data_IF_821683781944
#
_entry.id   IF_821683781944
#
_cell.length_a   1.000
_cell.length_b   1.000
_cell.length_c   1.000
_cell.angle_alpha   90.00
_cell.angle_beta   90.00
_cell.angle_gamma   90.00
#
_symmetry.space_group_name_H-M   'P 1'
#
loop_
_entity.id
_entity.type
_entity.pdbx_description
1 polymer ?
#
# COMPACT_ATOMS: atom_id res chain seq x y z
N UNK A 1 28.96 -20.33 19.04
CA UNK A 1 28.67 -19.80 18.50
C UNK A 1 27.59 -19.77 16.99
N UNK A 2 26.35 -20.30 16.82
CA UNK A 2 25.87 -20.43 15.86
C UNK A 2 25.57 -18.97 14.68
N UNK A 3 26.11 -19.07 13.78
CA UNK A 3 26.39 -18.70 12.55
C UNK A 3 24.74 -18.61 11.96
N UNK A 4 23.56 -17.40 12.45
CA UNK A 4 22.79 -17.30 11.40
C UNK A 4 22.67 -17.44 10.17
N UNK A 5 22.20 -18.23 9.35
CA UNK A 5 22.41 -18.02 7.74
C UNK A 5 21.40 -17.14 7.36
N UNK A 6 22.66 -15.81 6.32
CA UNK A 6 22.08 -15.00 5.77
C UNK A 6 20.62 -14.65 6.18
N UNK A 7 20.48 -13.62 7.28
CA UNK A 7 19.44 -12.70 7.59
C UNK A 7 19.67 -11.70 6.69
N UNK A 8 18.59 -11.58 5.10
CA UNK A 8 18.00 -10.52 4.48
C UNK A 8 17.67 -9.23 5.46
N UNK A 9 18.23 -8.26 5.71
CA UNK A 9 17.65 -6.80 6.35
C UNK A 9 16.76 -6.43 5.22
N UNK A 10 15.35 -5.96 5.60
CA UNK A 10 14.75 -5.90 5.01
C UNK A 10 14.54 -3.80 4.75
N UNK A 11 14.39 -3.64 3.50
CA UNK A 11 14.15 -2.07 3.28
C UNK A 11 12.73 -1.14 4.18
N UNK A 12 13.11 -0.07 4.67
CA UNK A 12 11.91 0.67 5.23
C UNK A 12 10.41 0.12 4.15
N UNK A 13 10.39 0.30 3.08
CA UNK A 13 9.12 -0.17 2.12
C UNK A 13 8.71 -1.50 2.71
N UNK A 14 9.74 -2.25 2.70
CA UNK A 14 9.34 -4.04 3.26
C UNK A 14 8.90 -4.34 4.09
N UNK A 15 9.23 -3.06 5.20
CA UNK A 15 9.06 -2.91 6.74
C UNK A 15 7.71 -2.35 6.97
N UNK A 16 7.35 -1.53 6.29
CA UNK A 16 5.87 -0.88 6.37
C UNK A 16 5.40 -2.10 5.63
N UNK A 17 5.19 -2.06 4.21
CA UNK A 17 4.61 -3.49 4.13
C UNK A 17 4.12 -4.53 5.16
N UNK A 18 5.21 -5.19 5.36
CA UNK A 18 5.41 -5.96 6.85
C UNK A 18 4.31 -5.52 7.91
N UNK A 19 4.21 -4.65 8.36
CA UNK A 19 3.27 -3.82 9.46
C UNK A 19 1.73 -4.22 9.12
N UNK A 20 1.56 -3.57 8.19
CA UNK A 20 0.94 -3.10 7.35
C UNK A 20 -0.48 -4.51 6.67
N UNK A 21 0.43 -5.43 6.37
CA UNK A 21 -0.62 -6.70 5.93
C UNK A 21 -0.24 -7.58 7.26
N UNK A 22 0.56 -7.62 8.41
CA UNK A 22 0.17 -7.85 9.44
C UNK A 22 -1.31 -7.29 10.18
N UNK A 23 -1.28 -5.86 10.47
CA UNK A 23 -2.72 -5.36 10.66
C UNK A 23 -3.70 -5.47 9.96
N UNK A 24 -3.25 -5.38 8.57
CA UNK A 24 -4.94 -5.55 8.13
C UNK A 24 -5.39 -6.50 7.09
N UNK A 25 -4.49 -7.21 6.53
CA UNK A 25 -4.66 -8.43 6.24
C UNK A 25 -5.21 -9.25 6.84
N UNK A 26 -6.19 -10.27 6.16
CA UNK A 26 -7.86 -11.15 6.75
C UNK A 26 -7.73 -11.77 6.02
N UNK A 27 -7.65 -13.21 5.97
CA UNK A 27 -8.16 -14.53 5.50
C UNK A 27 -9.62 -15.05 5.67
N UNK A 28 -10.38 -14.69 6.00
CA UNK A 28 -11.95 -15.09 6.24
C UNK A 28 -12.50 -16.10 5.66
N UNK A 29 -11.81 -16.64 4.62
CA UNK A 29 -12.30 -18.14 3.79
C UNK A 29 -13.66 -18.27 3.36
N UNK A 30 -13.74 -16.99 2.78
CA UNK A 30 -15.07 -16.11 1.74
C UNK A 30 -15.68 -17.55 1.13
N UNK A 31 -14.90 -18.70 0.59
CA UNK A 31 -15.70 -19.87 0.07
C UNK A 31 -16.06 -21.06 1.23
N UNK A 32 -16.14 -21.16 2.29
CA UNK A 32 -16.73 -21.80 3.05
C UNK A 32 -17.63 -21.34 3.77
N UNK A 33 -17.74 -20.09 4.59
CA UNK A 33 -17.87 -19.21 5.49
C UNK A 33 -18.77 -18.16 4.79
N UNK A 34 -20.15 -18.15 5.08
CA UNK A 34 -21.08 -17.02 4.48
C UNK A 34 -20.62 -16.16 5.05
N UNK A 35 -20.44 -15.74 6.30
CA UNK A 35 -19.85 -14.72 6.68
C UNK A 35 -18.69 -14.23 6.79
N UNK A 36 -17.67 -15.11 6.36
CA UNK A 36 -16.33 -14.66 5.92
C UNK A 36 -16.43 -13.68 4.78
N UNK A 37 -15.24 -12.56 5.09
CA UNK A 37 -14.45 -11.59 5.03
C UNK A 37 -13.14 -11.54 4.26
N UNK A 38 -12.62 -11.04 3.00
CA UNK A 38 -10.92 -11.57 3.18
C UNK A 38 -11.07 -9.58 2.56
N UNK A 39 -9.68 -9.33 3.86
CA UNK A 39 -9.59 -7.60 3.60
C UNK A 39 -8.05 -7.96 2.79
N UNK A 40 -7.32 -7.00 2.54
CA UNK A 40 -6.12 -6.95 1.39
C UNK A 40 -5.64 -5.38 1.83
N UNK A 41 -4.24 -5.19 1.89
CA UNK A 41 -3.71 -4.30 1.45
C UNK A 41 -3.51 -4.08 0.10
N UNK A 42 -4.52 -3.46 -0.65
CA UNK A 42 -3.97 -3.35 -2.37
C UNK A 42 -3.34 -2.17 -2.75
N UNK A 43 -3.22 -1.13 -2.37
CA UNK A 43 -2.26 0.33 -2.98
C UNK A 43 -1.40 0.41 -1.43
N UNK A 44 -0.28 0.76 -1.52
CA UNK A 44 0.70 1.19 -0.67
C UNK A 44 1.64 2.41 -1.41
N UNK A 45 1.25 3.59 -1.11
CA UNK A 45 2.63 4.72 -1.24
C UNK A 45 3.26 5.25 0.29
N UNK A 46 4.24 5.24 0.58
CA UNK A 46 5.32 5.64 1.54
C UNK A 46 6.12 6.94 1.04
N UNK A 47 5.89 8.48 2.08
CA UNK A 47 6.58 9.23 1.68
C UNK A 47 7.40 9.49 3.25
N UNK A 48 8.70 9.83 2.78
CA UNK A 48 9.30 10.08 4.49
C UNK A 48 8.85 11.37 4.59
N UNK A 49 9.27 11.39 6.36
CA UNK A 49 8.74 12.54 6.86
C UNK A 49 9.89 13.59 7.18
N UNK A 50 10.06 14.32 6.04
CA UNK A 50 11.15 15.36 5.76
C UNK A 50 10.89 16.33 7.28
N UNK A 51 11.96 17.02 7.87
CA UNK A 51 11.93 18.32 9.12
C UNK A 51 11.21 19.13 8.54
N UNK A 52 10.77 19.79 6.97
CA UNK A 52 10.00 20.74 6.89
C UNK A 52 8.47 19.95 6.95
N UNK A 53 8.02 18.45 7.00
CA UNK A 53 6.96 18.26 7.71
C UNK A 53 6.45 18.58 9.17
N UNK A 54 7.33 18.46 9.94
CA UNK A 54 7.24 18.28 11.25
C UNK A 54 6.23 19.60 12.15
N UNK A 55 6.34 20.71 10.83
CA UNK A 55 5.10 21.93 11.23
C UNK A 55 3.83 22.04 10.76
N UNK A 56 3.61 20.79 10.05
CA UNK A 56 2.50 20.25 9.19
C UNK A 56 1.87 18.89 10.13
N UNK A 57 2.85 18.15 10.73
CA UNK A 57 1.99 16.79 11.42
C UNK A 57 0.74 17.43 11.74
N UNK A 58 -0.42 16.61 11.70
CA UNK A 58 -1.47 16.19 11.90
C UNK A 58 -1.81 16.33 13.34
N UNK A 59 -0.63 15.89 14.27
CA UNK A 59 -1.02 15.82 15.91
C UNK A 59 -0.04 15.77 16.42
N UNK A 60 0.56 16.78 17.47
CA UNK A 60 1.66 16.73 18.18
C UNK A 60 2.69 15.69 18.29
N UNK A 61 3.63 16.07 18.76
CA UNK A 61 4.84 15.13 18.91
C UNK A 61 4.80 13.68 19.60
N UNK A 62 4.21 12.78 19.95
CA UNK A 62 4.19 11.70 20.75
C UNK A 62 5.80 11.52 21.29
N UNK A 63 5.96 10.61 22.24
CA UNK A 63 6.94 9.57 22.56
C UNK A 63 7.66 9.40 21.60
N UNK A 64 7.07 9.31 20.06
CA UNK A 64 8.22 8.70 19.09
C UNK A 64 7.81 9.88 17.73
N UNK A 65 8.20 10.08 17.35
CA UNK A 65 7.96 10.76 16.39
C UNK A 65 8.31 10.10 14.71
N UNK A 66 7.28 10.34 13.81
CA UNK A 66 6.85 9.51 12.46
C UNK A 66 7.97 10.11 11.46
N UNK A 67 8.59 8.82 11.11
CA UNK A 67 9.50 8.53 9.85
C UNK A 67 9.25 8.74 8.64
N UNK A 68 7.77 8.09 8.60
CA UNK A 68 6.94 7.98 7.17
C UNK A 68 5.53 8.50 7.29
N UNK A 69 4.85 9.14 5.91
CA UNK A 69 3.74 9.00 6.06
C UNK A 69 3.38 8.12 4.85
N UNK A 70 2.36 7.16 5.28
CA UNK A 70 2.14 5.92 4.47
C UNK A 70 0.49 5.89 4.33
N UNK A 71 0.04 6.26 2.89
CA UNK A 71 -0.97 5.76 2.08
C UNK A 71 -1.46 4.55 2.03
N UNK A 72 -2.48 4.41 2.28
CA UNK A 72 -3.13 2.49 2.35
C UNK A 72 -4.07 2.23 1.63
N UNK A 73 -4.81 1.77 1.11
CA UNK A 73 -6.09 1.31 0.21
C UNK A 73 -6.40 0.31 0.28
N UNK A 74 -7.14 -0.06 1.30
CA UNK A 74 -7.96 -1.85 1.66
C UNK A 74 -8.66 -2.05 0.78
N UNK A 75 -8.78 -3.33 0.14
CA UNK A 75 -10.25 -3.86 -0.67
C UNK A 75 -10.67 -5.18 0.02
N UNK A 76 -11.76 -5.24 0.24
CA UNK A 76 -13.05 -7.11 0.65
C UNK A 76 -13.14 -7.49 -0.47
N UNK A 77 -12.95 -9.09 -0.71
CA UNK A 77 -14.02 -10.16 -0.71
C UNK A 77 -15.32 -10.66 -0.12
N UNK A 78 -16.14 -10.91 -0.46
CA UNK A 78 -17.10 -11.71 0.93
C UNK A 78 -17.68 -12.40 -0.01
N UNK A 79 -17.96 -13.38 0.93
CA UNK A 79 -18.39 -14.32 0.10
C UNK A 79 -19.89 -14.55 -0.78
N UNK A 80 -20.80 -13.17 -0.48
CA UNK A 80 -21.76 -13.22 -1.31
C UNK A 80 -22.18 -12.32 -2.26
N UNK A 81 -21.40 -11.62 -2.11
CA UNK A 81 -21.11 -10.31 -3.10
C UNK A 81 -20.03 -10.39 -3.88
N UNK A 82 -18.90 -10.93 -3.38
CA UNK A 82 -17.59 -11.41 -4.08
C UNK A 82 -16.41 -10.03 -4.18
N UNK A 83 -15.76 -9.76 -5.21
CA UNK A 83 -14.91 -8.87 -4.57
C UNK A 83 -15.35 -7.49 -4.77
N UNK A 84 -15.29 -6.47 -3.97
CA UNK A 84 -16.14 -5.23 -3.63
C UNK A 84 -15.79 -4.46 -5.10
N UNK A 85 -15.89 -3.61 -5.49
CA UNK A 85 -15.97 -2.86 -6.54
C UNK A 85 -15.63 -1.54 -6.21
N UNK A 86 -15.26 -1.81 -4.59
CA UNK A 86 -15.55 0.10 -4.43
C UNK A 86 -14.30 -0.19 -2.96
N UNK A 87 -13.18 0.86 -3.02
CA UNK A 87 -12.60 0.30 -1.76
C UNK A 87 -12.43 1.64 -0.28
N UNK A 88 -11.42 1.55 0.40
CA UNK A 88 -11.48 2.72 1.71
C UNK A 88 -10.02 2.78 1.80
N UNK A 89 -9.99 3.63 1.61
CA UNK A 89 -8.00 3.90 2.03
C UNK A 89 -8.15 5.44 3.56
N UNK A 90 -6.70 5.29 4.01
CA UNK A 90 -6.54 6.28 4.86
C UNK A 90 -4.74 6.50 4.95
N UNK A 91 -4.53 7.58 6.05
CA UNK A 91 -2.96 7.54 5.77
C UNK A 91 -2.74 7.16 7.37
N UNK A 92 -1.83 6.62 7.32
CA UNK A 92 -1.08 6.29 8.43
C UNK A 92 0.35 6.92 8.75
N UNK A 93 0.83 7.43 10.40
CA UNK A 93 2.36 7.81 10.29
C UNK A 93 2.97 6.56 11.19
N UNK A 94 4.27 5.54 10.37
CA UNK A 94 4.74 4.74 10.97
C UNK A 94 6.35 5.75 11.49
N UNK A 95 6.82 5.27 12.61
CA UNK A 95 8.38 5.07 12.97
C UNK A 95 9.23 3.58 12.32
N UNK A 96 9.61 4.03 11.33
CA UNK A 96 10.58 2.78 10.50
C UNK A 96 12.01 2.98 11.38
N UNK A 97 12.79 1.56 11.59
CA UNK A 97 14.04 1.85 11.83
C UNK A 97 14.61 0.67 11.24
N UNK A 98 15.17 0.76 10.28
CA UNK A 98 16.14 -0.24 9.49
C UNK A 98 17.26 -0.94 10.27
N UNK A 99 18.07 -0.06 10.73
CA UNK A 99 18.84 -0.55 11.89
C UNK A 99 18.34 -2.09 13.01
N UNK A 100 17.29 -1.75 13.77
CA UNK A 100 16.24 -2.31 14.41
C UNK A 100 15.65 -3.38 14.25
N UNK A 101 15.59 -3.28 12.50
CA UNK A 101 14.53 -4.14 11.66
C UNK A 101 12.71 -4.06 12.61
N UNK A 102 12.59 -2.41 12.74
CA UNK A 102 11.33 -2.55 13.74
C UNK A 102 10.43 -1.55 12.86
N UNK A 103 8.91 -1.68 12.97
CA UNK A 103 8.09 -0.47 12.28
C UNK A 103 6.62 -0.81 13.48
N UNK A 104 6.12 0.52 13.66
CA UNK A 104 5.04 1.10 14.30
C UNK A 104 4.70 1.99 13.98
N UNK A 105 3.30 1.83 14.67
CA UNK A 105 2.28 3.34 14.00
C UNK A 105 2.56 4.06 15.25
N UNK A 106 2.07 5.32 14.90
CA UNK A 106 2.31 6.59 15.65
C UNK A 106 1.17 7.45 15.21
N UNK A 107 0.66 7.51 16.40
CA UNK A 107 -0.83 8.12 16.90
C UNK A 107 -1.80 7.16 16.53
N UNK A 108 -1.81 5.75 17.02
CA UNK A 108 -2.92 4.54 16.84
C UNK A 108 -4.02 4.87 17.55
N UNK A 109 -4.07 5.61 18.16
CA UNK A 109 -5.48 5.99 18.20
C UNK A 109 -6.76 6.85 17.53
N UNK A 110 -5.44 7.94 17.53
CA UNK A 110 -5.69 8.68 16.68
C UNK A 110 -6.44 8.15 14.73
N UNK A 111 -5.16 7.49 14.48
CA UNK A 111 -5.22 7.10 13.15
C UNK A 111 -6.32 5.82 12.60
N UNK A 112 -6.91 5.05 14.01
CA UNK A 112 -7.42 4.25 13.85
C UNK A 112 -8.90 4.76 14.11
N UNK A 113 -9.25 5.32 15.07
CA UNK A 113 -10.39 6.03 15.41
C UNK A 113 -10.86 6.99 14.51
N UNK A 114 -10.79 7.73 13.73
CA UNK A 114 -10.93 8.37 12.74
C UNK A 114 -11.83 7.20 11.12
N UNK A 115 -12.56 7.83 10.46
CA UNK A 115 -13.04 7.42 9.27
C UNK A 115 -12.25 7.47 8.31
N UNK A 116 -12.00 6.61 7.05
CA UNK A 116 -11.66 6.48 6.05
C UNK A 116 -11.18 7.73 5.32
N UNK A 117 -10.12 8.36 4.98
CA UNK A 117 -9.96 9.33 4.36
C UNK A 117 -10.61 9.34 2.78
N UNK A 118 -10.40 8.37 1.88
CA UNK A 118 -11.20 7.78 1.25
C UNK A 118 -12.11 6.85 1.41
N UNK A 119 -13.36 7.02 1.32
CA UNK A 119 -14.44 6.48 1.10
C UNK A 119 -15.48 5.82 0.06
N UNK A 120 -15.41 4.55 0.20
CA UNK A 120 -16.76 3.85 -0.56
C UNK A 120 -16.51 4.32 -2.15
N UNK A 121 -14.56 4.52 -2.93
CA UNK A 121 -14.63 5.22 -3.60
C UNK A 121 -14.09 3.81 -5.20
N UNK A 122 -14.53 4.33 -6.42
CA UNK A 122 -13.66 3.11 -7.40
C UNK A 122 -12.03 3.47 -7.34
N UNK A 123 -11.52 2.06 -7.75
CA UNK A 123 -10.23 1.20 -7.69
C UNK A 123 -9.41 2.60 -8.42
N UNK A 124 -10.01 3.32 -9.83
CA UNK A 124 -9.00 4.08 -10.48
C UNK A 124 -9.34 5.10 -9.46
N UNK A 125 -10.25 5.78 -9.22
CA UNK A 125 -10.04 7.41 -8.34
C UNK A 125 -9.11 6.94 -6.74
N UNK A 126 -9.41 5.38 -6.31
CA UNK A 126 -8.22 5.34 -5.20
C UNK A 126 -6.65 5.41 -5.74
N UNK A 127 -6.73 5.16 -6.72
CA UNK A 127 -5.16 4.58 -7.21
C UNK A 127 -4.75 6.39 -7.76
N UNK A 128 -5.64 7.04 -8.37
CA UNK A 128 -5.50 8.33 -8.47
C UNK A 128 -4.88 9.30 -7.33
N UNK A 129 -5.81 9.13 -6.00
CA UNK A 129 -5.74 9.27 -4.55
C UNK A 129 -4.44 9.08 -4.57
N UNK A 130 -4.05 7.62 -4.51
CA UNK A 130 -2.75 7.04 -4.07
C UNK A 130 -1.71 8.54 -4.51
N UNK A 131 -1.62 8.04 -5.88
CA UNK A 131 -0.48 9.00 -6.49
C UNK A 131 -0.62 10.53 -6.16
N UNK A 132 -1.72 10.94 -5.34
CA UNK A 132 -1.26 12.77 -4.86
C UNK A 132 -0.24 12.57 -4.12
N UNK A 133 0.18 11.19 -3.29
CA UNK A 133 1.71 11.21 -2.28
C UNK A 133 3.09 11.04 -2.95
N UNK A 134 2.39 9.75 -3.89
CA UNK A 134 4.03 9.50 -4.72
C UNK A 134 3.58 8.26 -5.65
N UNK A 135 4.92 8.14 -5.98
CA UNK A 135 4.73 6.56 -6.61
C UNK A 135 4.35 5.15 -5.79
N UNK A 136 2.94 4.53 -6.06
CA UNK A 136 3.00 3.19 -4.91
C UNK A 136 3.91 2.48 -5.12
N UNK A 137 4.81 1.75 -3.99
CA UNK A 137 5.77 0.85 -4.21
C UNK A 137 4.90 -0.42 -4.26
N UNK A 138 3.73 -0.47 -3.31
CA UNK A 138 3.02 -1.96 -3.58
C UNK A 138 1.59 -1.60 -4.35
N UNK A 139 1.11 -2.92 -5.25
CA UNK A 139 0.03 -2.84 -5.98
C UNK A 139 -0.57 -4.24 -6.15
N UNK A 140 -1.58 -4.10 -5.55
CA UNK A 140 -2.33 -6.02 -5.80
C UNK A 140 -4.31 -5.58 -5.74
N UNK A 141 -4.26 -5.56 -6.94
CA UNK A 141 -6.04 -5.29 -7.56
C UNK A 141 -6.45 -6.61 -7.25
N UNK A 142 -6.39 -7.41 -7.05
CA UNK A 142 -6.34 -8.90 -7.05
C UNK A 142 -6.74 -9.63 -5.71
N UNK A 143 -7.58 -9.83 -5.02
CA UNK A 143 -7.45 -10.73 -3.96
C UNK A 143 -6.56 -11.81 -4.10
N UNK A 144 -5.65 -11.77 -2.92
CA UNK A 144 -4.11 -12.40 -2.88
C UNK A 144 -4.70 -13.94 -2.14
N UNK A 145 -5.64 -13.57 -1.57
CA UNK A 145 -6.06 -15.48 -0.91
C UNK A 145 -6.92 -16.10 -2.02
N UNK A 146 -7.31 -15.84 -2.84
CA UNK A 146 -8.43 -16.09 -3.73
C UNK A 146 -7.71 -17.11 -5.11
N UNK A 147 -7.55 -18.29 -5.16
CA UNK A 147 -7.35 -19.19 -6.17
C UNK A 147 -7.97 -18.50 -7.79
N UNK A 148 -7.42 -18.75 -8.54
CA UNK A 148 -7.93 -18.33 -10.16
C UNK A 148 -9.32 -18.68 -10.21
N UNK A 149 -9.25 -20.30 -9.85
CA UNK A 149 -10.81 -20.90 -9.79
C UNK A 149 -12.16 -19.94 -8.90
N UNK A 150 -11.31 -19.20 -7.70
CA UNK A 150 -12.32 -18.60 -6.91
C UNK A 150 -12.47 -17.22 -7.49
N UNK A 151 -11.51 -17.23 -8.24
CA UNK A 151 -11.53 -15.68 -8.64
C UNK A 151 -12.63 -15.43 -9.52
N UNK A 152 -12.61 -16.60 -10.68
CA UNK A 152 -13.32 -16.53 -11.76
C UNK A 152 -15.01 -16.43 -11.16
N UNK A 153 -15.12 -17.46 -9.96
CA UNK A 153 -16.75 -17.30 -9.66
C UNK A 153 -17.02 -16.10 -8.28
N UNK A 154 -16.12 -15.64 -7.90
CA UNK A 154 -16.22 -13.93 -6.67
C UNK A 154 -15.97 -12.76 -7.59
N UNK A 155 -15.32 -13.33 -8.52
CA UNK A 155 -14.81 -11.76 -9.10
C UNK A 155 -15.17 -11.63 -11.08
N UNK A 156 -16.34 -12.02 -11.52
CA UNK A 156 -16.76 -11.73 -12.99
C UNK A 156 -16.65 -10.63 -12.99
N UNK A 157 -16.21 -9.55 -12.73
CA UNK A 157 -15.93 -8.12 -13.01
C UNK A 157 -14.70 -7.60 -12.74
N UNK A 158 -13.89 -8.29 -12.05
CA UNK A 158 -12.94 -7.16 -12.46
C UNK A 158 -11.89 -7.12 -13.42
N UNK A 159 -12.36 -6.12 -14.18
CA UNK A 159 -11.84 -5.54 -15.29
C UNK A 159 -10.30 -5.63 -14.92
N UNK A 160 -9.75 -6.51 -16.17
CA UNK A 160 -7.85 -6.61 -15.93
C UNK A 160 -7.67 -4.81 -16.18
N UNK A 161 -7.26 -4.15 -14.94
CA UNK A 161 -6.89 -2.89 -14.64
C UNK A 161 -5.35 -2.92 -15.13
N UNK A 162 -5.06 -2.41 -16.45
CA UNK A 162 -3.61 -2.46 -16.51
C UNK A 162 -2.41 -1.68 -15.89
N UNK A 163 -1.69 -2.58 -15.60
CA UNK A 163 -0.42 -2.84 -14.54
C UNK A 163 -0.04 -1.00 -15.09
N UNK A 164 0.24 0.24 -13.98
CA UNK A 164 0.68 0.76 -14.61
C UNK A 164 2.35 1.28 -15.83
N UNK A 165 1.85 1.55 -16.81
CA UNK A 165 2.96 1.31 -17.67
C UNK A 165 4.39 1.99 -17.02
N UNK A 166 4.98 1.11 -16.97
CA UNK A 166 6.94 1.56 -16.67
C UNK A 166 7.77 2.34 -17.78
N UNK A 167 7.43 3.64 -17.41
CA UNK A 167 7.79 4.84 -18.06
C UNK A 167 9.57 4.25 -18.49
N UNK A 168 9.49 3.84 -19.98
CA UNK A 168 10.82 4.05 -20.52
C UNK A 168 11.76 5.28 -19.92
N UNK A 169 12.22 4.99 -19.69
CA UNK A 169 13.45 6.39 -19.64
C UNK A 169 13.73 6.56 -21.28
N UNK A 170 13.73 7.54 -21.58
CA UNK A 170 14.02 8.22 -23.17
C UNK A 170 15.36 8.27 -22.49
N UNK A 171 16.09 7.68 -23.17
CA UNK A 171 17.90 8.01 -23.60
C UNK A 171 17.67 8.77 -24.50
N UNK A 172 17.75 10.32 -24.17
CA UNK A 172 18.46 11.35 -25.09
C UNK A 172 19.23 11.18 -25.13
N UNK A 173 19.85 10.65 -26.36
CA UNK A 173 21.11 10.73 -27.39
C UNK A 173 21.18 11.61 -28.13
N UNK A 174 22.14 12.70 -27.57
CA UNK A 174 22.37 13.52 -28.45
C UNK A 174 23.16 13.32 -29.79
N UNK A 175 22.63 13.77 -31.02
CA UNK A 175 23.48 13.50 -32.01
C UNK A 175 24.13 15.30 -32.31
N UNK A 176 25.47 15.46 -31.45
CA UNK A 176 25.84 16.26 -32.09
C UNK A 176 27.00 16.09 -33.54
N UNK A 177 27.00 17.03 -34.47
CA UNK A 177 27.51 16.93 -35.78
C UNK A 177 26.18 16.86 -36.47
N UNK A 178 26.30 17.96 -37.38
CA UNK A 178 27.60 18.59 -38.30
C UNK A 178 26.85 20.40 -39.16
N UNK A 179 27.49 21.07 -39.09
CA UNK A 179 27.11 22.65 -39.80
C UNK A 179 28.49 23.37 -39.67
N UNK A 180 28.91 22.85 -41.00
CA UNK A 180 30.14 24.02 -41.12
C UNK A 180 30.49 24.21 -42.97
N UNK A 181 29.50 25.46 -43.00
CA UNK A 181 29.90 26.40 -44.46
C UNK A 181 29.27 26.00 -45.49
#
# INVERSE_FOLDING_TARGET
MAERPNGKTLTANELVLQKLKETFDRNGNVTTDSNGTNVWVMLVVSEPCSDLLEKDLPYPPSNQKPTHRVRVVLRTTDAQTGTNPYVDGSDFFLAVDEQQQSTDFVWEDESFGNAPLFHGGEVVNATLWVKELGEPFHVEFKDPFLTKEQRLVLNGHDEVYPAPARRREQVQTKEEDETWL
#
